data_IF_205148002608
#
_entry.id   IF_205148002608
#
_cell.length_a   1.000
_cell.length_b   1.000
_cell.length_c   1.000
_cell.angle_alpha   90.00
_cell.angle_beta   90.00
_cell.angle_gamma   90.00
#
_symmetry.space_group_name_H-M   'P 1'
#
loop_
_entity.id
_entity.type
_entity.pdbx_description
1 polymer ?
#
# COMPACT_ATOMS: atom_id res chain seq x y z
N UNK A 1 0.23 -14.61 4.13
CA UNK A 1 -0.21 -14.12 2.57
C UNK A 1 0.00 -13.12 2.50
N UNK A 2 0.14 -11.62 2.89
CA UNK A 2 1.03 -10.83 2.74
C UNK A 2 2.07 -10.67 2.43
N UNK A 3 3.33 -11.94 2.64
CA UNK A 3 4.52 -11.46 2.17
C UNK A 3 4.81 -12.12 0.75
N UNK A 4 3.56 -12.69 0.03
CA UNK A 4 3.50 -13.36 -1.07
C UNK A 4 3.20 -12.08 -1.85
N UNK A 5 2.68 -10.89 -1.43
CA UNK A 5 2.63 -9.51 -2.42
C UNK A 5 4.06 -8.65 -2.63
N UNK A 6 5.16 -8.93 -1.55
CA UNK A 6 6.18 -8.49 -2.51
C UNK A 6 6.28 -8.48 -3.80
N UNK A 7 6.60 -7.80 -4.30
CA UNK A 7 7.48 -7.75 -5.74
C UNK A 7 6.04 -7.39 -6.45
N UNK A 8 5.24 -7.63 -6.24
CA UNK A 8 3.60 -7.33 -6.85
C UNK A 8 3.09 -5.56 -6.95
N UNK A 9 2.57 -5.68 -8.01
CA UNK A 9 2.24 -3.79 -8.03
C UNK A 9 0.47 -3.80 -7.83
N UNK A 10 0.62 -3.12 -7.40
CA UNK A 10 -1.25 -2.49 -6.78
C UNK A 10 -1.93 -1.22 -7.23
N UNK A 11 -2.84 -1.37 -7.31
CA UNK A 11 -3.55 0.26 -6.83
C UNK A 11 -3.76 0.39 -5.69
N UNK A 12 -3.58 1.65 -4.69
CA UNK A 12 -3.94 1.95 -3.96
C UNK A 12 -4.12 3.14 -3.54
N UNK A 13 -5.73 3.28 -2.70
CA UNK A 13 -6.40 4.30 -2.25
C UNK A 13 -5.41 5.14 -1.60
N UNK A 14 -5.50 6.26 -1.59
CA UNK A 14 -4.47 6.95 -0.24
C UNK A 14 -5.79 7.40 0.42
N UNK A 15 -5.70 6.96 1.82
CA UNK A 15 -6.49 7.54 2.70
C UNK A 15 -5.93 8.63 3.88
N UNK A 16 -4.72 8.83 3.77
CA UNK A 16 -3.89 9.77 4.69
C UNK A 16 -2.49 9.92 4.53
N UNK A 17 -1.63 10.68 4.86
CA UNK A 17 -0.13 10.83 4.05
C UNK A 17 0.93 9.66 3.86
N UNK A 18 0.29 8.96 5.09
CA UNK A 18 1.29 7.99 4.88
C UNK A 18 0.33 6.30 4.92
N UNK A 19 -0.76 6.27 4.50
CA UNK A 19 -1.62 5.20 4.78
C UNK A 19 -2.67 5.23 3.13
N UNK A 20 -2.70 3.80 3.14
CA UNK A 20 -3.68 3.70 1.89
C UNK A 20 -4.04 2.30 1.88
N UNK A 21 -5.13 1.83 0.84
CA UNK A 21 -5.88 0.61 0.84
C UNK A 21 -5.68 0.12 -0.52
N UNK A 22 -5.29 -1.13 -0.88
CA UNK A 22 -5.19 -1.96 -2.36
C UNK A 22 -7.02 -1.84 -2.47
N UNK A 23 -6.78 -2.43 -3.33
CA UNK A 23 -8.37 -2.90 -4.27
C UNK A 23 -8.90 -3.99 -3.33
N UNK A 24 -7.91 -4.53 -2.66
CA UNK A 24 -8.14 -6.02 -2.02
C UNK A 24 -8.10 -5.90 -1.02
N UNK A 25 -8.52 -4.44 -0.31
CA UNK A 25 -8.53 -3.55 1.34
C UNK A 25 -7.55 -4.05 2.20
N UNK A 26 -6.46 -4.38 1.66
CA UNK A 26 -5.04 -4.47 2.32
C UNK A 26 -4.51 -3.36 2.69
N UNK A 27 -4.16 -2.75 4.17
CA UNK A 27 -3.42 -1.50 4.60
C UNK A 27 -2.18 -1.46 3.73
N UNK A 28 -1.82 -0.66 3.61
CA UNK A 28 -0.07 -0.02 2.76
C UNK A 28 0.04 0.53 3.36
N UNK A 29 1.18 0.97 3.99
CA UNK A 29 1.84 1.92 4.52
C UNK A 29 3.14 2.56 3.33
N UNK A 30 2.96 4.14 3.56
CA UNK A 30 4.06 4.84 2.55
C UNK A 30 5.36 5.03 3.42
N UNK A 31 6.32 5.23 2.63
CA UNK A 31 7.19 5.45 3.34
C UNK A 31 7.98 7.30 3.34
N UNK A 32 7.34 7.65 2.62
CA UNK A 32 6.92 9.38 2.33
C UNK A 32 5.37 10.04 1.90
N UNK A 33 5.41 11.01 2.66
CA UNK A 33 3.97 11.31 2.21
C UNK A 33 2.97 11.18 0.88
N UNK A 34 1.99 11.07 0.50
CA UNK A 34 0.86 11.04 -0.19
C UNK A 34 -0.28 11.69 -0.68
N UNK A 35 -0.46 11.74 -1.82
CA UNK A 35 -1.73 13.37 -1.77
C UNK A 35 -3.17 12.27 -1.40
N UNK A 36 -3.94 12.74 -0.40
CA UNK A 36 -5.08 11.87 -0.09
C UNK A 36 -6.09 12.34 -1.46
N UNK A 37 -6.94 11.00 -1.27
CA UNK A 37 -8.11 10.79 -2.19
C UNK A 37 -7.71 10.65 -3.45
N UNK A 38 -6.24 9.94 -3.97
CA UNK A 38 -5.43 9.61 -5.06
C UNK A 38 -5.38 7.75 -5.38
N UNK A 39 -5.71 7.68 -6.58
CA UNK A 39 -4.96 6.05 -6.10
C UNK A 39 -3.86 6.45 -6.72
N UNK A 40 -2.94 5.55 -6.61
CA UNK A 40 -1.42 5.48 -6.77
C UNK A 40 -1.32 3.63 -6.94
N UNK A 41 -0.60 3.69 -8.38
CA UNK A 41 -0.01 2.21 -8.35
C UNK A 41 1.49 2.20 -7.71
N UNK A 42 1.92 1.04 -6.80
CA UNK A 42 2.55 1.16 -6.15
C UNK A 42 3.30 -0.51 -6.22
N UNK A 43 4.58 -1.24 -6.42
CA UNK A 43 4.86 -1.94 -6.27
C UNK A 43 5.55 -2.00 -4.35
N UNK A 44 4.45 -3.63 -4.56
CA UNK A 44 4.79 -3.62 -2.98
C UNK A 44 6.36 -4.04 -2.59
N UNK A 45 7.22 -3.74 -1.42
CA UNK A 45 8.80 -3.67 -0.93
C UNK A 45 8.58 -4.27 0.01
N UNK A 46 7.64 -4.71 0.97
CA UNK A 46 7.62 -4.95 1.67
C UNK A 46 5.95 -5.54 2.53
N UNK A 47 6.04 -6.32 3.88
CA UNK A 47 4.75 -6.75 4.57
C UNK A 47 5.26 -7.06 6.04
N UNK A 48 4.79 -6.49 7.02
CA UNK A 48 4.54 -7.23 8.30
C UNK A 48 3.32 -7.94 8.34
N UNK A 49 3.13 -8.14 9.80
CA UNK A 49 1.65 -9.28 9.63
C UNK A 49 0.50 -8.51 9.23
N UNK A 50 0.25 -7.53 9.16
CA UNK A 50 -1.18 -7.02 9.19
C UNK A 50 -1.00 -5.88 7.84
N UNK A 51 0.22 -5.52 7.63
CA UNK A 51 0.25 -4.31 6.34
C UNK A 51 1.13 -4.21 5.46
N UNK A 52 0.88 -3.99 4.56
CA UNK A 52 1.96 -4.11 2.98
C UNK A 52 2.62 -2.57 3.33
N UNK A 53 4.38 -2.64 2.69
CA UNK A 53 5.04 -1.31 2.46
C UNK A 53 5.14 -1.25 1.49
N UNK A 54 5.28 0.35 0.48
CA UNK A 54 4.61 0.77 -0.91
C UNK A 54 5.70 2.03 -0.69
#
# INVERSE_FOLDING_TARGET
HLQAQIGQTHQVLVEGPRLGRTEQFAEVSFQSDQSEGQIQTITITGASQTRLIG
#
